data_IF_074833656642
#
_entry.id   IF_074833656642
#
_cell.length_a   1.000
_cell.length_b   1.000
_cell.length_c   1.000
_cell.angle_alpha   90.00
_cell.angle_beta   90.00
_cell.angle_gamma   90.00
#
_symmetry.space_group_name_H-M   'P 1'
#
loop_
_entity.id
_entity.type
_entity.pdbx_description
1 polymer ?
#
# COMPACT_ATOMS: atom_id res chain seq x y z
N UNK A 1 -15.73 -10.39 12.16
CA UNK A 1 -14.31 -10.28 12.44
C UNK A 1 -13.82 -9.49 11.41
N UNK A 2 -12.99 -8.09 11.78
CA UNK A 2 -12.35 -7.55 10.97
C UNK A 2 -11.04 -7.48 10.24
N UNK A 3 -10.75 -8.83 10.68
CA UNK A 3 -9.41 -9.03 10.67
C UNK A 3 -9.78 -10.04 9.27
N UNK A 4 -8.77 -9.17 8.26
CA UNK A 4 -8.46 -10.17 6.76
C UNK A 4 -6.87 -11.15 7.62
N UNK A 5 -7.76 -12.45 7.12
CA UNK A 5 -6.78 -13.36 7.56
C UNK A 5 -5.92 -14.22 5.77
N UNK A 6 -4.98 -13.66 6.00
CA UNK A 6 -3.56 -13.62 4.80
C UNK A 6 -3.29 -15.01 4.96
N UNK A 7 -3.23 -15.85 3.10
CA UNK A 7 -2.38 -17.19 3.69
C UNK A 7 -1.20 -17.83 4.08
N UNK A 8 -0.23 -16.98 4.70
CA UNK A 8 1.13 -17.63 5.07
C UNK A 8 0.98 -16.63 6.06
N UNK A 9 2.20 -17.32 6.49
CA UNK A 9 2.78 -16.63 8.10
C UNK A 9 3.99 -15.57 7.13
N UNK A 10 4.33 -14.24 6.97
CA UNK A 10 5.34 -13.59 6.60
C UNK A 10 6.09 -13.41 7.77
N UNK A 11 7.32 -13.61 7.07
CA UNK A 11 8.82 -12.83 7.85
C UNK A 11 8.93 -11.53 7.10
N UNK A 12 10.48 -11.29 7.69
CA UNK A 12 10.79 -10.03 7.17
C UNK A 12 11.05 -9.78 5.81
N UNK A 13 12.03 -11.44 5.21
CA UNK A 13 12.64 -11.30 4.03
C UNK A 13 11.72 -12.14 2.82
N UNK A 14 9.73 -11.61 3.50
CA UNK A 14 9.06 -12.09 2.21
C UNK A 14 7.91 -11.08 2.34
N UNK A 15 8.27 -9.95 3.18
CA UNK A 15 6.80 -8.98 2.85
C UNK A 15 6.82 -9.10 1.40
N UNK A 16 6.96 -8.67 0.39
CA UNK A 16 6.60 -8.52 -0.76
C UNK A 16 5.59 -9.31 -1.16
N UNK A 17 5.56 -10.72 -0.32
CA UNK A 17 4.45 -11.20 -0.84
C UNK A 17 2.94 -11.29 0.03
N UNK A 18 3.55 -10.55 1.24
CA UNK A 18 2.73 -10.21 1.98
C UNK A 18 1.42 -8.99 1.99
N UNK A 19 2.18 -7.85 0.54
CA UNK A 19 1.79 -7.01 0.26
C UNK A 19 1.16 -8.02 -1.03
N UNK A 20 1.49 -8.69 -1.92
CA UNK A 20 0.42 -9.33 -2.71
C UNK A 20 -0.28 -9.91 -2.23
N UNK A 21 -0.60 -10.81 -1.62
CA UNK A 21 -1.60 -11.50 -0.83
C UNK A 21 -2.82 -10.41 -0.41
N UNK A 22 -2.20 -9.60 0.27
CA UNK A 22 -2.97 -8.50 1.09
C UNK A 22 -4.05 -7.85 -0.27
N UNK A 23 -3.12 -7.13 -1.51
CA UNK A 23 -3.71 -6.41 -2.98
C UNK A 23 -4.30 -7.76 -3.53
N UNK A 24 -4.45 -8.64 -3.34
CA UNK A 24 -5.27 -10.07 -3.85
C UNK A 24 -6.56 -9.84 -3.51
N UNK A 25 -6.64 -9.62 -1.64
CA UNK A 25 -7.64 -10.06 -1.36
C UNK A 25 -8.66 -8.51 -0.92
N UNK A 26 -7.73 -7.12 -1.03
CA UNK A 26 -8.60 -6.08 -1.54
C UNK A 26 -9.00 -5.51 -3.07
N UNK A 27 -8.27 -6.83 -4.20
CA UNK A 27 -9.04 -5.94 -5.28
C UNK A 27 -10.03 -7.36 -5.55
N UNK A 28 -10.15 -8.51 -4.84
CA UNK A 28 -11.21 -9.04 -4.81
C UNK A 28 -12.35 -8.43 -3.83
N UNK A 29 -12.15 -7.69 -3.21
CA UNK A 29 -13.17 -6.81 -2.92
C UNK A 29 -14.53 -5.91 -3.16
N UNK A 30 -16.37 -6.21 -3.17
CA UNK A 30 -16.95 -5.28 -3.44
C UNK A 30 -16.82 -3.84 -2.87
N UNK A 31 -16.51 -3.85 -1.53
CA UNK A 31 -16.03 -2.95 -1.41
C UNK A 31 -15.46 -1.24 -1.93
N UNK A 32 -15.80 -0.92 -2.35
CA UNK A 32 -15.14 0.47 -2.90
C UNK A 32 -15.02 1.91 -2.19
N UNK A 33 -13.70 1.96 -2.04
CA UNK A 33 -13.56 3.29 -1.03
C UNK A 33 -12.43 4.50 -1.74
N UNK A 34 -12.88 5.79 -1.54
CA UNK A 34 -12.19 6.35 -2.47
C UNK A 34 -10.18 6.48 -2.25
N UNK A 35 -10.37 6.29 -0.91
CA UNK A 35 -8.82 5.82 -0.41
C UNK A 35 -8.63 4.57 0.11
N UNK A 36 -7.37 4.43 0.30
CA UNK A 36 -6.73 3.20 0.56
C UNK A 36 -5.27 3.19 1.21
N UNK A 37 -5.22 3.04 2.70
CA UNK A 37 -4.29 3.26 3.37
C UNK A 37 -3.79 1.88 3.93
N UNK A 38 -2.42 1.94 3.70
CA UNK A 38 -1.41 0.87 4.55
C UNK A 38 -0.83 1.75 5.63
N UNK A 39 -0.45 0.85 6.88
CA UNK A 39 0.12 1.62 8.33
C UNK A 39 0.83 0.25 8.35
N UNK A 40 2.22 0.12 9.45
CA UNK A 40 3.06 -0.65 10.05
C UNK A 40 2.22 -0.53 10.99
N UNK A 41 2.47 -2.08 11.78
CA UNK A 41 1.73 -2.43 13.02
C UNK A 41 2.60 -1.67 14.09
N UNK A 42 3.38 -1.17 13.84
CA UNK A 42 4.47 -0.46 14.77
C UNK A 42 4.49 1.31 14.94
N UNK A 43 3.39 1.59 13.90
CA UNK A 43 3.43 2.97 13.83
C UNK A 43 2.08 3.73 15.00
N UNK A 44 2.67 4.54 16.12
CA UNK A 44 1.37 4.62 16.41
C UNK A 44 0.93 5.88 15.44
N UNK A 45 0.11 6.74 15.22
CA UNK A 45 -1.11 7.26 14.65
C UNK A 45 -2.44 7.88 15.06
N UNK A 46 -2.54 8.94 15.83
CA UNK A 46 -3.74 9.59 16.34
C UNK A 46 -4.77 9.25 15.25
N UNK A 47 -6.12 9.00 14.83
CA UNK A 47 -6.83 9.15 13.95
C UNK A 47 -6.96 10.31 13.31
N UNK A 48 -7.41 11.39 14.48
CA UNK A 48 -7.25 12.60 13.91
C UNK A 48 -6.16 13.27 12.51
N UNK A 49 -5.20 12.68 13.05
CA UNK A 49 -3.92 13.05 12.19
C UNK A 49 -4.09 12.24 10.89
N UNK A 50 -4.35 11.08 10.70
CA UNK A 50 -4.97 10.21 9.59
C UNK A 50 -5.88 10.84 8.76
N UNK A 51 -7.28 11.11 9.61
CA UNK A 51 -8.41 11.90 8.43
C UNK A 51 -7.94 13.30 8.08
N UNK A 52 -6.75 14.05 8.78
CA UNK A 52 -6.48 15.33 8.40
C UNK A 52 -5.41 15.05 7.25
N UNK A 53 -4.59 14.00 7.38
CA UNK A 53 -4.10 13.80 5.99
C UNK A 53 -5.27 13.36 4.78
N UNK A 54 -5.97 12.41 5.07
CA UNK A 54 -6.69 12.07 3.85
C UNK A 54 -7.48 13.24 3.70
N UNK A 55 -8.05 14.02 4.09
CA UNK A 55 -8.96 15.11 3.75
C UNK A 55 -8.00 15.97 2.84
N UNK A 56 -6.29 16.84 3.60
CA UNK A 56 -5.62 17.19 2.69
C UNK A 56 -5.14 16.68 1.14
N UNK A 57 -5.35 15.12 1.02
CA UNK A 57 -4.91 14.53 -0.34
C UNK A 57 -6.04 14.46 -1.00
N UNK A 58 -7.24 14.41 -0.57
CA UNK A 58 -8.69 14.72 -1.29
C UNK A 58 -8.68 16.08 -2.02
N UNK A 59 -7.86 17.21 -1.84
CA UNK A 59 -8.02 18.54 -2.21
C UNK A 59 -6.94 18.42 -3.33
N UNK A 60 -6.06 17.67 -3.39
CA UNK A 60 -4.59 17.80 -4.23
C UNK A 60 -5.12 17.17 -5.55
N UNK A 61 -4.32 17.23 -6.50
CA UNK A 61 -4.12 16.55 -7.66
C UNK A 61 -3.26 14.86 -7.16
N UNK A 62 -2.50 15.09 -6.41
CA UNK A 62 -1.59 14.23 -6.06
C UNK A 62 -2.54 12.56 -5.79
N UNK A 63 -1.75 11.86 -6.23
CA UNK A 63 -2.29 9.99 -6.49
C UNK A 63 -1.68 9.46 -5.34
N UNK A 64 -0.69 9.66 -4.82
CA UNK A 64 -0.22 8.76 -3.82
C UNK A 64 0.48 9.99 -2.45
N UNK A 65 -0.10 9.43 -1.41
CA UNK A 65 0.84 10.33 -0.02
C UNK A 65 1.41 9.78 0.79
N UNK A 66 2.60 9.72 1.87
CA UNK A 66 3.59 8.92 2.61
C UNK A 66 4.65 9.12 2.44
N UNK A 67 5.30 8.65 3.33
CA UNK A 67 6.93 8.47 3.66
C UNK A 67 7.58 8.01 2.45
N UNK A 68 7.74 8.80 1.90
CA UNK A 68 8.21 8.71 -0.03
C UNK A 68 9.75 8.52 0.36
N UNK A 69 10.82 7.50 0.18
CA UNK A 69 12.24 7.70 -0.71
C UNK A 69 12.41 7.71 -1.77
N UNK A 70 12.81 8.11 -2.51
CA UNK A 70 13.66 8.01 -3.69
C UNK A 70 14.74 8.66 -4.31
N UNK A 71 15.90 7.89 -3.47
CA UNK A 71 17.09 8.04 -3.41
C UNK A 71 17.61 6.81 -4.29
N UNK A 72 17.16 6.17 -4.81
CA UNK A 72 16.64 4.92 -5.83
C UNK A 72 16.68 5.38 -7.25
N UNK A 73 18.08 4.89 -8.05
CA UNK A 73 17.86 5.20 -9.08
C UNK A 73 16.23 4.72 -10.23
N UNK A 74 16.12 3.40 -10.10
CA UNK A 74 14.89 2.67 -10.79
C UNK A 74 13.65 2.87 -9.70
N UNK A 75 13.59 3.08 -8.85
CA UNK A 75 12.33 2.89 -8.03
C UNK A 75 12.67 4.05 -6.74
N UNK A 76 11.21 3.68 -6.35
CA UNK A 76 10.82 4.87 -5.03
C UNK A 76 10.29 3.48 -3.80
N UNK A 77 10.69 4.00 -3.10
CA UNK A 77 10.10 2.86 -1.73
C UNK A 77 9.03 3.93 -1.41
N UNK A 78 8.18 3.37 -0.24
CA UNK A 78 6.86 3.67 0.70
C UNK A 78 7.32 3.41 1.90
N UNK A 79 6.78 4.43 3.18
CA UNK A 79 7.42 3.97 4.23
C UNK A 79 6.25 3.51 5.16
N UNK A 80 6.66 4.11 6.39
CA UNK A 80 5.44 3.28 7.80
C UNK A 80 4.20 3.47 7.28
N UNK A 81 3.80 4.77 6.45
CA UNK A 81 2.54 4.77 5.73
C UNK A 81 2.48 5.52 4.49
N UNK A 82 1.73 4.77 4.06
CA UNK A 82 1.60 5.21 2.32
C UNK A 82 -0.26 5.18 1.94
N UNK A 83 -0.35 5.94 1.37
CA UNK A 83 -1.83 6.40 1.12
C UNK A 83 -1.82 6.34 0.05
N UNK A 84 -3.12 6.37 -0.90
CA UNK A 84 -3.24 6.24 -2.28
C UNK A 84 -5.16 6.19 -3.03
N UNK A 85 -5.18 6.90 -3.58
CA UNK A 85 -6.34 7.26 -3.94
C UNK A 85 -6.80 6.17 -4.86
N UNK A 86 -8.16 5.52 -5.26
CA UNK A 86 -9.05 4.28 -5.72
C UNK A 86 -8.41 4.39 -7.12
N UNK A 87 -8.20 5.44 -7.83
CA UNK A 87 -7.66 5.26 -9.35
C UNK A 87 -6.02 4.96 -9.25
N UNK A 88 -5.11 4.94 -9.07
CA UNK A 88 -4.08 3.84 -8.06
C UNK A 88 -4.38 2.68 -7.97
N UNK A 89 -4.92 2.35 -7.01
CA UNK A 89 -5.71 1.14 -6.50
C UNK A 89 -6.03 0.43 -7.53
N UNK A 90 -7.05 0.80 -8.52
CA UNK A 90 -7.26 0.42 -9.57
C UNK A 90 -6.60 -0.05 -10.55
N UNK A 91 -5.53 0.44 -11.12
CA UNK A 91 -4.51 0.61 -11.72
C UNK A 91 -3.55 -0.61 -11.09
N UNK A 92 -3.38 -0.52 -10.11
CA UNK A 92 -2.73 -1.85 -9.80
C UNK A 92 -3.24 -2.83 -9.20
N UNK A 93 -3.92 -2.99 -9.45
CA UNK A 93 -5.24 -4.03 -9.16
C UNK A 93 -5.41 -5.14 -11.02
N UNK A 94 -5.34 -4.13 -12.39
CA UNK A 94 -5.43 -4.25 -13.12
C UNK A 94 -4.43 -4.93 -13.64
N UNK A 95 -2.42 -4.33 -13.31
CA UNK A 95 -1.30 -4.83 -13.26
C UNK A 95 -0.78 -6.12 -12.46
N UNK A 96 -1.37 -6.50 -11.40
CA UNK A 96 -1.07 -7.64 -9.87
C UNK A 96 -0.99 -8.35 -11.68
N UNK A 97 0.41 -8.84 -11.50
CA UNK A 97 0.79 -10.62 -11.53
C UNK A 97 1.69 -11.05 -10.74
N UNK A 98 2.03 -12.25 -10.73
CA UNK A 98 3.21 -13.05 -9.99
C UNK A 98 4.47 -12.20 -10.52
N UNK A 99 4.66 -12.22 -11.79
CA UNK A 99 5.85 -11.63 -12.27
C UNK A 99 7.16 -10.23 -11.19
N UNK A 100 5.95 -9.56 -11.01
CA UNK A 100 6.22 -8.02 -10.31
C UNK A 100 7.27 -7.92 -9.21
N UNK A 101 7.14 -9.13 -8.41
CA UNK A 101 7.83 -9.29 -7.35
C UNK A 101 9.06 -9.52 -7.53
N UNK A 102 9.82 -8.23 -6.65
CA UNK A 102 11.25 -8.46 -6.04
C UNK A 102 11.28 -8.58 -4.80
N UNK A 103 12.22 -10.24 -4.65
CA UNK A 103 12.37 -10.74 -3.38
C UNK A 103 12.73 -9.83 -2.32
N UNK A 104 12.06 -9.33 -1.58
CA UNK A 104 12.79 -8.52 -0.13
C UNK A 104 11.81 -7.72 0.02
N UNK A 105 11.85 -6.39 0.38
CA UNK A 105 10.85 -5.48 0.86
C UNK A 105 9.67 -5.24 0.17
N UNK A 106 8.58 -5.09 0.83
CA UNK A 106 7.22 -4.91 0.27
C UNK A 106 7.05 -3.64 0.02
N UNK A 107 7.85 -2.72 0.08
CA UNK A 107 8.15 -0.76 -0.16
C UNK A 107 8.73 -0.80 -1.55
N UNK A 108 9.62 -1.55 -1.48
CA UNK A 108 10.13 -1.10 -2.79
C UNK A 108 8.94 -2.09 -4.48
N UNK A 109 8.62 -3.17 -3.58
CA UNK A 109 7.99 -3.81 -4.44
C UNK A 109 6.69 -2.66 -4.37
N UNK A 110 6.09 -1.81 -4.21
CA UNK A 110 4.95 -1.10 -4.29
C UNK A 110 5.55 -0.28 -5.80
N UNK A 111 7.06 0.73 -5.04
CA UNK A 111 7.33 1.10 -6.23
C UNK A 111 7.17 0.94 -7.79
N UNK A 112 7.41 -0.04 -7.96
CA UNK A 112 7.23 -0.89 -9.40
C UNK A 112 5.99 -1.47 -9.52
N UNK A 113 5.06 -1.17 -9.53
CA UNK A 113 3.56 -1.69 -9.21
C UNK A 113 3.12 -0.58 -10.20
#
# INVERSE_FOLDING_TARGET
>A
GCDVKLPNNYKWGNLSYKLLDSLKVMCGSPNKTDFYVKIDDDLIMPESKLEEIIRKMATTECQVAGGIAVDFPFYWAVGQIYIFKRSVFEDICKRLTPKVIHPGSEDITFGVL
#
